data_IF_962884348909
#
_entry.id   IF_962884348909
#
_cell.length_a   1.000
_cell.length_b   1.000
_cell.length_c   1.000
_cell.angle_alpha   90.00
_cell.angle_beta   90.00
_cell.angle_gamma   90.00
#
_symmetry.space_group_name_H-M   'P 1'
#
loop_
_entity.id
_entity.type
_entity.pdbx_description
1 polymer ?
#
# COMPACT_ATOMS: atom_id res chain seq x y z
N UNK A 1 9.43 6.87 2.50
CA UNK A 1 9.07 7.93 3.72
C UNK A 1 9.78 7.90 4.91
N UNK A 2 9.12 8.89 5.97
CA UNK A 2 9.63 9.38 7.04
C UNK A 2 9.81 8.33 8.34
N UNK A 3 10.04 8.40 9.22
CA UNK A 3 10.17 7.46 10.32
C UNK A 3 8.29 7.73 10.93
N UNK A 4 7.70 6.72 11.14
CA UNK A 4 6.17 6.46 11.90
C UNK A 4 5.23 7.37 10.86
N UNK A 5 5.23 7.57 9.38
CA UNK A 5 4.95 7.66 8.41
C UNK A 5 3.10 6.63 7.97
N UNK A 6 3.66 5.57 8.75
CA UNK A 6 3.22 4.06 8.36
C UNK A 6 3.22 3.37 7.32
N UNK A 7 4.62 3.31 7.03
CA UNK A 7 5.22 2.45 6.23
C UNK A 7 4.91 0.81 6.81
N UNK A 8 5.08 0.30 7.72
CA UNK A 8 5.06 -1.11 8.43
C UNK A 8 4.21 -1.31 8.60
N UNK A 9 2.70 -0.20 8.93
CA UNK A 9 1.28 -0.09 8.85
C UNK A 9 0.64 -1.01 7.46
N UNK A 10 0.81 -0.35 6.33
CA UNK A 10 0.80 -0.69 5.06
C UNK A 10 1.35 -1.95 4.56
N UNK A 11 2.55 -2.49 5.17
CA UNK A 11 2.93 -3.69 5.20
C UNK A 11 2.27 -4.93 5.59
N UNK A 12 1.72 -4.87 6.82
CA UNK A 12 0.93 -5.58 7.85
C UNK A 12 -0.50 -5.79 7.39
N UNK A 13 -0.99 -4.79 7.00
CA UNK A 13 -2.14 -4.47 5.84
C UNK A 13 -2.13 -5.57 4.55
N UNK A 14 -1.29 -5.17 3.71
CA UNK A 14 -0.80 -5.85 2.40
C UNK A 14 -0.82 -7.56 2.70
N UNK A 15 -0.17 -8.12 3.73
CA UNK A 15 -0.35 -9.40 4.31
C UNK A 15 -1.59 -9.73 4.70
N UNK A 16 -2.15 -8.36 5.23
CA UNK A 16 -4.25 -9.17 5.68
C UNK A 16 -4.77 -9.32 4.22
N UNK A 17 -4.49 -8.72 3.17
CA UNK A 17 -4.92 -8.49 2.34
C UNK A 17 -4.83 -9.83 1.59
N UNK A 18 -4.25 -10.58 1.79
CA UNK A 18 -3.64 -11.69 1.09
C UNK A 18 -4.58 -13.44 1.77
N UNK A 19 -5.25 -13.10 2.48
CA UNK A 19 -5.49 -14.35 3.41
C UNK A 19 -6.87 -14.56 2.27
N UNK A 20 -6.93 -15.76 2.33
CA UNK A 20 -8.17 -16.73 1.00
C UNK A 20 -7.35 -16.39 -0.31
N UNK A 21 -6.20 -16.12 -1.06
CA UNK A 21 -5.97 -15.15 -2.06
C UNK A 21 -4.52 -16.50 -2.60
N UNK A 22 -4.67 -17.45 -2.14
CA UNK A 22 -3.40 -19.18 -1.87
C UNK A 22 -1.91 -18.11 -2.04
N UNK A 23 -1.50 -16.92 -1.61
CA UNK A 23 -0.58 -16.24 -1.58
C UNK A 23 0.28 -16.21 -0.45
N UNK A 24 1.39 -16.64 -0.26
CA UNK A 24 2.30 -16.96 0.77
C UNK A 24 2.86 -15.70 1.13
N UNK A 25 3.41 -15.55 2.16
CA UNK A 25 4.03 -14.14 2.75
C UNK A 25 5.08 -14.64 3.50
N UNK A 26 6.02 -13.47 3.45
CA UNK A 26 7.46 -13.61 3.94
C UNK A 26 7.71 -11.97 4.35
N UNK A 27 7.77 -11.60 5.71
CA UNK A 27 7.93 -10.54 6.33
C UNK A 27 9.12 -10.54 7.03
N UNK A 28 10.53 -10.20 6.34
CA UNK A 28 11.74 -9.74 7.15
C UNK A 28 11.28 -8.51 8.25
N UNK A 29 12.12 -8.65 8.65
CA UNK A 29 12.24 -7.70 9.90
C UNK A 29 13.64 -7.28 10.13
N UNK A 30 14.15 -6.03 9.52
CA UNK A 30 15.72 -6.03 10.01
C UNK A 30 15.10 -4.61 11.00
N UNK A 31 16.36 -5.15 12.29
CA UNK A 31 16.68 -4.25 13.40
C UNK A 31 16.24 -3.23 13.92
N UNK A 32 14.53 -4.45 14.02
CA UNK A 32 13.80 -3.87 14.70
C UNK A 32 13.32 -4.01 16.13
N UNK A 33 12.72 -3.48 16.90
CA UNK A 33 13.10 -3.40 18.75
C UNK A 33 11.88 -4.62 18.58
N UNK A 34 12.20 -5.78 19.96
CA UNK A 34 11.65 -6.65 20.09
C UNK A 34 10.21 -6.29 20.48
N UNK A 35 10.21 -4.89 21.27
CA UNK A 35 8.33 -4.58 21.07
C UNK A 35 7.30 -4.76 20.18
N UNK A 36 8.39 -3.79 18.99
CA UNK A 36 7.52 -3.86 17.94
C UNK A 36 7.52 -4.88 17.09
N UNK A 37 9.01 -6.29 17.36
CA UNK A 37 7.89 -7.09 16.71
C UNK A 37 6.78 -8.20 17.36
N UNK A 38 7.17 -8.71 18.28
CA UNK A 38 6.15 -9.07 19.21
C UNK A 38 4.81 -8.38 18.94
N UNK A 39 4.44 -7.08 18.93
CA UNK A 39 3.18 -6.36 18.64
C UNK A 39 2.74 -6.48 17.08
N UNK A 40 4.27 -6.66 16.40
CA UNK A 40 3.72 -6.83 14.57
C UNK A 40 3.11 -8.62 14.66
N UNK A 41 4.09 -9.30 15.06
CA UNK A 41 3.70 -10.87 15.78
C UNK A 41 2.07 -10.76 15.93
N UNK A 42 1.58 -10.29 17.12
CA UNK A 42 0.21 -10.26 17.82
C UNK A 42 -0.66 -9.56 16.79
N UNK A 43 -0.43 -8.78 15.97
CA UNK A 43 -1.61 -8.21 15.25
C UNK A 43 -1.70 -9.23 14.25
N UNK A 44 -0.59 -9.58 13.45
CA UNK A 44 -0.91 -10.93 12.41
C UNK A 44 -1.66 -12.08 12.44
N UNK A 45 -1.09 -12.37 13.94
CA UNK A 45 -1.68 -13.47 14.36
C UNK A 45 -3.25 -13.24 15.02
N UNK A 46 -3.84 -12.35 15.06
CA UNK A 46 -5.25 -11.76 15.44
C UNK A 46 -6.14 -11.20 14.42
N UNK A 47 -5.66 -11.16 13.07
CA UNK A 47 -6.31 -11.18 11.81
C UNK A 47 -5.59 -12.09 11.01
N UNK A 48 -5.17 -13.53 11.35
CA UNK A 48 -5.28 -14.76 10.79
C UNK A 48 -4.08 -14.68 9.58
N UNK A 49 -3.28 -13.64 10.07
CA UNK A 49 -2.29 -14.06 9.03
C UNK A 49 -1.15 -14.53 8.62
N UNK A 50 -0.76 -15.09 10.04
CA UNK A 50 0.51 -16.18 10.04
C UNK A 50 -0.01 -17.61 9.81
N UNK A 51 -1.43 -17.64 9.37
CA UNK A 51 -1.71 -18.81 8.77
C UNK A 51 -0.84 -19.25 7.30
N UNK A 52 -0.41 -18.29 6.64
CA UNK A 52 -0.18 -18.19 5.44
C UNK A 52 1.30 -17.57 5.10
N UNK A 53 1.83 -16.97 6.37
CA UNK A 53 3.22 -16.32 6.57
C UNK A 53 4.10 -16.70 7.51
N UNK A 54 5.38 -16.36 7.05
CA UNK A 54 6.50 -16.61 7.73
C UNK A 54 7.29 -15.27 8.16
N UNK A 55 7.35 -15.49 9.38
CA UNK A 55 8.51 -13.45 9.93
C UNK A 55 10.13 -14.47 10.13
N UNK A 56 10.61 -13.50 9.53
CA UNK A 56 12.24 -13.64 9.40
C UNK A 56 12.83 -12.51 10.54
N UNK A 57 13.43 -12.57 11.55
CA UNK A 57 13.18 -11.53 12.26
C UNK A 57 15.34 -11.46 12.86
N UNK A 58 15.87 -10.10 12.38
CA UNK A 58 16.96 -9.94 13.02
C UNK A 58 17.05 -8.62 13.95
N UNK A 59 16.69 -8.64 15.66
CA UNK A 59 16.62 -7.86 16.20
C UNK A 59 17.30 -6.59 16.35
N UNK A 60 17.07 -5.22 16.68
CA UNK A 60 17.91 -4.08 16.81
C UNK A 60 19.36 -4.79 17.86
N UNK A 61 19.22 -5.42 18.63
CA UNK A 61 20.24 -5.81 19.45
C UNK A 61 21.31 -7.19 19.07
N UNK A 62 20.58 -7.79 17.46
CA UNK A 62 21.62 -8.30 16.68
C UNK A 62 22.73 -7.82 15.96
N UNK A 63 23.99 -8.80 15.96
CA UNK A 63 24.88 -8.86 15.29
C UNK A 63 24.74 -8.02 14.02
N UNK A 64 25.89 -6.92 13.20
CA UNK A 64 25.33 -6.57 12.27
C UNK A 64 25.33 -7.51 10.59
N UNK A 65 26.13 -8.78 11.27
CA UNK A 65 26.43 -9.61 10.17
C UNK A 65 25.16 -10.69 10.31
N UNK A 66 23.96 -10.69 11.02
CA UNK A 66 23.02 -11.40 11.10
C UNK A 66 22.02 -10.41 10.60
N UNK A 67 21.66 -8.91 10.72
CA UNK A 67 21.09 -7.89 10.49
C UNK A 67 21.48 -8.27 8.63
N UNK A 68 22.97 -8.32 8.66
CA UNK A 68 22.93 -8.59 6.85
C UNK A 68 22.05 -9.99 6.12
N UNK A 69 22.08 -11.04 6.71
CA UNK A 69 21.93 -11.89 6.20
C UNK A 69 20.66 -12.27 6.27
N UNK A 70 19.53 -11.62 7.47
CA UNK A 70 18.19 -11.56 7.55
C UNK A 70 17.14 -11.55 6.32
N UNK A 71 17.85 -10.57 5.08
CA UNK A 71 16.84 -10.72 3.84
C UNK A 71 17.25 -11.40 2.77
N UNK A 72 18.00 -11.85 2.45
CA UNK A 72 18.83 -13.03 2.12
C UNK A 72 18.02 -14.72 2.67
N UNK A 73 18.08 -15.12 3.72
CA UNK A 73 17.29 -16.27 4.37
C UNK A 73 16.16 -15.85 4.14
N UNK A 74 15.65 -14.92 4.01
CA UNK A 74 14.25 -14.35 3.67
C UNK A 74 13.88 -14.97 2.42
N UNK A 75 14.34 -14.25 1.61
CA UNK A 75 14.39 -14.72 -0.14
C UNK A 75 14.70 -15.69 -0.45
N UNK A 76 15.60 -16.41 0.53
CA UNK A 76 15.92 -17.96 -0.15
C UNK A 76 14.53 -18.86 0.14
N UNK A 77 13.82 -18.34 1.49
CA UNK A 77 12.76 -19.28 1.68
C UNK A 77 11.51 -18.99 0.95
N UNK A 78 11.46 -17.53 0.38
CA UNK A 78 10.66 -17.35 -0.69
C UNK A 78 10.89 -17.95 -2.37
N UNK A 79 11.73 -18.30 -2.48
CA UNK A 79 12.46 -18.47 -3.62
C UNK A 79 12.09 -20.06 -3.67
N UNK A 80 12.36 -20.75 -2.52
CA UNK A 80 11.84 -22.09 -2.63
C UNK A 80 10.29 -22.53 -2.59
N UNK A 81 9.38 -21.60 -2.10
CA UNK A 81 7.61 -21.63 -2.33
C UNK A 81 7.84 -21.42 -3.77
N UNK A 82 8.42 -19.96 -4.20
CA UNK A 82 8.23 -19.88 -5.79
C UNK A 82 8.59 -21.01 -6.81
N UNK A 83 9.54 -21.69 -6.60
CA UNK A 83 10.40 -23.01 -7.10
C UNK A 83 9.34 -24.07 -6.83
N UNK A 84 8.33 -23.86 -6.12
CA UNK A 84 7.51 -24.84 -6.10
C UNK A 84 5.84 -24.58 -6.89
N UNK A 85 6.21 -23.43 -7.27
CA UNK A 85 5.23 -22.71 -7.89
C UNK A 85 4.14 -22.31 -7.29
N UNK A 86 4.25 -21.48 -6.50
CA UNK A 86 3.68 -20.56 -5.63
C UNK A 86 3.45 -19.15 -6.09
N UNK A 87 2.45 -18.61 -5.43
CA UNK A 87 2.59 -16.68 -5.55
C UNK A 87 3.19 -16.62 -4.18
N UNK A 88 4.44 -15.67 -3.86
CA UNK A 88 4.59 -15.37 -2.70
C UNK A 88 5.02 -13.76 -2.77
N UNK A 89 4.67 -13.39 -1.68
CA UNK A 89 4.96 -11.91 -1.27
C UNK A 89 5.55 -11.82 -0.26
N UNK A 90 6.90 -11.41 -0.58
CA UNK A 90 8.38 -10.68 0.05
C UNK A 90 8.22 -9.36 0.70
N UNK A 91 8.15 -8.79 2.15
CA UNK A 91 8.54 -7.68 2.31
C UNK A 91 9.31 -7.21 3.09
N UNK A 92 10.67 -6.27 3.23
CA UNK A 92 11.98 -6.35 3.78
C UNK A 92 11.41 -5.12 4.18
N UNK A 93 11.49 -5.26 6.12
CA UNK A 93 11.25 -3.81 6.88
C UNK A 93 12.37 -3.76 7.63
N UNK A 94 13.76 -2.49 7.86
CA UNK A 94 13.36 -2.03 6.12
C UNK A 94 14.79 -2.18 5.87
N UNK A 95 15.11 -1.77 4.36
CA UNK A 95 16.63 -1.90 3.68
C UNK A 95 17.61 -0.72 3.64
N UNK A 96 16.84 0.52 4.23
CA UNK A 96 17.99 1.61 4.74
C UNK A 96 18.98 0.93 5.73
N UNK A 97 18.14 0.17 7.11
CA UNK A 97 18.69 -0.09 8.09
C UNK A 97 20.13 -1.60 7.80
N UNK A 98 19.17 -2.27 7.07
CA UNK A 98 19.78 -3.13 6.21
C UNK A 98 21.13 -2.79 5.51
N UNK A 99 20.91 -1.48 4.59
CA UNK A 99 22.32 -0.97 4.12
C UNK A 99 23.01 0.31 5.22
N UNK A 100 22.93 0.28 6.55
CA UNK A 100 23.48 0.76 7.55
C UNK A 100 24.45 -0.69 7.80
N UNK A 101 23.31 -1.68 8.44
CA UNK A 101 24.40 -2.96 8.72
C UNK A 101 25.53 -2.86 7.93
N UNK A 102 25.16 -2.94 7.11
CA UNK A 102 26.37 -3.88 5.55
C UNK A 102 27.39 -2.70 5.57
N UNK A 103 26.95 -0.78 5.88
CA UNK A 103 28.26 -0.21 6.29
C UNK A 103 29.61 -0.30 7.23
N UNK A 104 28.22 -0.94 8.50
CA UNK A 104 29.07 -1.15 9.82
C UNK A 104 30.23 -2.07 9.59
N UNK A 105 29.33 -3.07 8.57
CA UNK A 105 30.56 -4.70 8.42
C UNK A 105 31.43 -4.53 7.56
N UNK A 106 31.79 -3.22 6.34
CA UNK A 106 32.38 -2.20 5.48
C UNK A 106 32.98 -2.08 6.15
N UNK A 107 33.05 -1.13 7.30
CA UNK A 107 34.51 -0.51 7.66
C UNK A 107 34.55 -1.51 8.93
N UNK A 108 34.29 -1.93 9.27
CA UNK A 108 35.05 -3.17 10.32
C UNK A 108 35.65 -3.77 9.35
N UNK A 109 36.00 -4.09 8.28
CA UNK A 109 36.19 -4.89 7.21
C UNK A 109 37.61 -4.39 6.87
N UNK A 110 37.76 -2.75 7.20
CA UNK A 110 38.44 -1.55 6.27
C UNK A 110 38.14 -1.50 4.75
N UNK A 111 37.22 -1.54 4.21
CA UNK A 111 36.97 -1.30 3.01
C UNK A 111 37.20 -0.21 3.56
N UNK A 112 37.48 0.32 1.29
CA UNK A 112 37.89 1.80 1.63
C UNK A 112 35.64 2.37 1.72
N UNK A 113 35.65 3.54 2.38
CA UNK A 113 33.80 4.38 1.93
C UNK A 113 33.87 5.20 0.67
N UNK A 114 32.55 4.78 0.49
CA UNK A 114 32.30 6.02 -0.79
C UNK A 114 31.61 6.84 -0.17
N UNK A 115 30.44 7.01 -1.45
CA UNK A 115 29.26 8.25 -0.93
C UNK A 115 28.86 7.89 0.72
N UNK A 116 28.66 8.54 1.00
CA UNK A 116 27.48 8.66 2.53
C UNK A 116 28.22 7.48 3.34
N UNK A 117 29.89 7.47 3.27
CA UNK A 117 30.19 5.95 3.96
C UNK A 117 30.24 4.82 3.62
N UNK A 118 29.14 4.54 2.46
CA UNK A 118 28.45 3.33 1.81
C UNK A 118 29.97 2.92 1.18
N UNK A 119 30.20 1.44 1.02
CA UNK A 119 30.58 0.85 0.47
C UNK A 119 30.13 0.96 -1.19
N UNK A 120 31.11 0.14 -1.93
CA UNK A 120 30.95 1.32 -3.67
C UNK A 120 29.79 0.30 -3.97
N UNK A 121 29.94 -1.25 -3.49
CA UNK A 121 28.88 -2.11 -3.82
C UNK A 121 27.69 -2.30 -3.40
N UNK A 122 26.93 -0.77 -2.69
CA UNK A 122 26.00 -0.88 -1.86
C UNK A 122 24.79 -1.44 -3.22
N UNK A 123 25.20 -0.61 -4.34
CA UNK A 123 23.75 -1.14 -5.35
C UNK A 123 23.49 -2.13 -5.64
N UNK A 124 24.40 -2.76 -5.58
CA UNK A 124 25.01 -4.26 -5.94
C UNK A 124 24.47 -5.41 -4.88
N UNK A 125 24.38 -4.87 -3.96
CA UNK A 125 23.89 -5.43 -2.56
C UNK A 125 22.28 -5.80 -2.59
N UNK A 126 21.65 -4.69 -2.74
CA UNK A 126 20.18 -4.47 -2.78
C UNK A 126 19.63 -5.22 -4.24
N UNK A 127 20.21 -4.42 -5.46
CA UNK A 127 20.12 -5.21 -6.72
C UNK A 127 19.84 -6.83 -6.93
N UNK A 128 20.98 -7.15 -6.31
CA UNK A 128 21.19 -8.89 -6.29
C UNK A 128 20.56 -9.35 -5.70
N UNK A 129 19.71 -9.19 -4.79
CA UNK A 129 18.57 -9.11 -3.39
C UNK A 129 17.14 -8.95 -4.41
N UNK A 130 16.75 -8.05 -5.08
CA UNK A 130 15.61 -7.81 -5.37
C UNK A 130 15.24 -8.06 -6.47
N UNK A 131 16.26 -8.27 -7.63
CA UNK A 131 16.00 -9.15 -8.77
C UNK A 131 15.91 -10.31 -8.66
N UNK A 132 15.68 -10.66 -7.61
CA UNK A 132 15.40 -12.71 -7.16
C UNK A 132 13.88 -12.21 -7.49
N UNK A 133 13.31 -11.54 -7.07
CA UNK A 133 11.59 -11.23 -7.08
C UNK A 133 11.35 -11.17 -9.01
N UNK A 134 10.85 -12.32 -8.99
CA UNK A 134 10.54 -12.73 -10.43
C UNK A 134 9.10 -13.65 -10.78
N UNK A 135 8.67 -13.79 -11.77
CA UNK A 135 7.25 -14.20 -12.53
C UNK A 135 8.21 -15.71 -13.23
N UNK A 136 7.91 -16.57 -12.94
CA UNK A 136 9.08 -18.22 -13.61
C UNK A 136 8.17 -18.72 -14.57
N UNK A 137 8.49 -19.01 -15.64
CA UNK A 137 7.77 -20.01 -17.20
C UNK A 137 7.08 -20.49 -16.34
N UNK A 138 6.12 -20.98 -17.21
CA UNK A 138 4.84 -22.42 -16.89
C UNK A 138 6.48 -23.83 -16.86
N UNK A 139 7.63 -23.58 -17.66
CA UNK A 139 8.02 -24.81 -17.48
C UNK A 139 9.54 -24.94 -16.38
N UNK A 140 8.93 -23.58 -15.45
CA UNK A 140 9.87 -23.64 -14.70
C UNK A 140 9.24 -23.52 -12.77
N UNK A 141 8.00 -23.89 -13.76
CA UNK A 141 6.83 -24.24 -11.87
C UNK A 141 5.81 -22.68 -12.05
N UNK A 142 5.89 -21.91 -12.91
CA UNK A 142 4.98 -20.73 -12.68
C UNK A 142 4.75 -20.11 -11.71
N UNK A 143 5.83 -20.12 -10.47
CA UNK A 143 5.31 -19.34 -9.35
C UNK A 143 5.97 -18.04 -9.26
N UNK A 144 5.49 -17.22 -9.19
CA UNK A 144 6.15 -15.92 -8.85
C UNK A 144 6.37 -15.23 -7.32
N UNK A 145 7.15 -14.08 -7.48
CA UNK A 145 7.39 -13.12 -6.23
C UNK A 145 7.36 -12.14 -6.70
N UNK A 146 6.63 -11.34 -5.46
CA UNK A 146 6.65 -9.71 -5.67
C UNK A 146 7.35 -9.41 -3.99
N UNK A 147 8.40 -8.26 -4.58
CA UNK A 147 8.77 -7.76 -3.34
C UNK A 147 8.34 -6.46 -3.26
N UNK A 148 8.14 -6.20 -2.02
CA UNK A 148 8.19 -4.73 -1.09
C UNK A 148 9.14 -4.91 -0.33
N UNK A 149 10.29 -3.67 -0.63
CA UNK A 149 11.17 -3.16 0.30
C UNK A 149 10.73 -2.33 0.71
N UNK A 150 10.75 -1.79 2.18
CA UNK A 150 10.98 -0.22 2.89
C UNK A 150 11.66 0.16 2.75
N UNK A 151 11.78 1.39 2.42
CA UNK A 151 13.18 2.13 2.71
C UNK A 151 12.37 3.44 3.70
N UNK A 152 13.64 3.90 4.64
CA UNK A 152 13.33 4.94 5.36
C UNK A 152 13.92 6.32 4.92
N UNK A 153 13.29 7.45 4.87
CA UNK A 153 13.59 8.86 4.68
C UNK A 153 13.49 9.65 5.88
N UNK A 154 14.77 10.51 5.40
CA UNK A 154 14.63 11.52 6.36
C UNK A 154 13.98 12.70 5.74
N UNK A 155 13.57 13.68 6.55
CA UNK A 155 12.82 15.12 6.35
C UNK A 155 12.49 14.74 4.96
N UNK A 156 11.55 13.68 4.56
CA UNK A 156 11.02 13.98 2.84
C UNK A 156 11.95 13.64 1.97
N UNK A 157 13.49 13.60 2.29
CA UNK A 157 14.33 13.12 1.12
C UNK A 157 14.52 12.07 0.00
N UNK A 158 14.00 11.97 -0.57
CA UNK A 158 13.64 10.96 -1.68
C UNK A 158 15.05 10.99 -2.77
N UNK A 159 15.66 12.09 -2.50
CA UNK A 159 16.86 12.29 -3.02
C UNK A 159 18.23 11.12 -2.75
N UNK A 160 18.19 11.10 -1.67
CA UNK A 160 19.16 10.51 -0.74
C UNK A 160 19.85 9.05 -1.24
N UNK A 161 20.60 8.75 -1.32
CA UNK A 161 21.65 7.71 -1.86
C UNK A 161 21.00 6.36 -1.41
N UNK A 162 20.48 5.98 -0.51
CA UNK A 162 19.81 4.35 -0.59
C UNK A 162 18.10 4.44 -1.01
N UNK A 163 17.33 5.32 -0.93
CA UNK A 163 16.13 6.07 -2.01
C UNK A 163 16.33 6.06 -3.05
N UNK A 164 17.34 6.57 -3.51
CA UNK A 164 17.18 6.82 -5.04
C UNK A 164 17.75 5.56 -5.96
N UNK A 165 18.54 4.49 -4.94
CA UNK A 165 18.97 3.14 -6.15
C UNK A 165 18.04 2.01 -5.80
N UNK A 166 17.37 1.97 -4.37
CA UNK A 166 16.25 1.34 -4.55
C UNK A 166 15.02 1.79 -5.49
N UNK A 167 14.66 2.83 -5.91
CA UNK A 167 13.12 3.01 -6.36
C UNK A 167 14.16 3.11 -8.05
N UNK A 168 15.57 3.12 -8.34
CA UNK A 168 15.92 2.62 -9.35
C UNK A 168 15.82 1.07 -10.19
N UNK A 169 15.88 0.21 -8.87
CA UNK A 169 15.82 -1.23 -8.80
C UNK A 169 14.30 -1.65 -9.08
N UNK A 170 13.75 -1.29 -8.59
CA UNK A 170 12.04 -1.46 -8.55
C UNK A 170 11.81 -0.73 -9.43
N UNK A 171 10.28 -1.58 -9.43
CA UNK A 171 9.13 -0.65 -10.81
C UNK A 171 8.28 0.07 -10.60
N UNK A 172 8.97 1.01 -9.58
CA UNK A 172 8.14 2.04 -8.62
C UNK A 172 8.66 2.13 -7.63
N UNK A 173 7.69 3.13 -6.75
CA UNK A 173 7.73 3.51 -5.66
C UNK A 173 6.24 4.52 -5.24
N UNK A 174 5.87 3.92 -3.65
CA UNK A 174 4.75 4.53 -3.14
C UNK A 174 5.56 5.26 -1.85
N UNK A 175 5.39 6.78 -1.76
CA UNK A 175 6.44 7.94 -1.26
C UNK A 175 4.76 8.24 0.26
N UNK A 176 5.42 8.16 1.33
CA UNK A 176 4.83 8.16 2.25
C UNK A 176 4.79 9.44 2.85
N UNK A 177 4.00 10.70 2.73
CA UNK A 177 4.47 11.90 3.18
C UNK A 177 4.13 12.43 5.00
N UNK A 178 5.20 12.75 5.30
CA UNK A 178 4.93 12.88 6.63
C UNK A 178 3.64 14.49 7.30
N UNK A 179 3.84 15.35 5.79
CA UNK A 179 2.93 16.34 6.16
C UNK A 179 0.84 16.03 6.00
N UNK A 180 0.94 15.05 4.94
CA UNK A 180 -0.19 13.89 5.15
C UNK A 180 -0.58 13.06 6.41
N UNK A 181 0.37 12.62 7.12
CA UNK A 181 0.15 12.24 8.01
C UNK A 181 -0.28 12.73 9.60
N UNK A 182 0.46 14.18 9.25
CA UNK A 182 0.08 14.98 10.56
C UNK A 182 -1.01 15.89 10.03
N UNK A 183 -1.61 15.31 9.08
CA UNK A 183 -2.83 16.06 8.91
C UNK A 183 -3.79 15.34 8.77
N UNK A 184 -4.15 13.85 9.29
CA UNK A 184 -4.27 12.68 9.36
C UNK A 184 -5.60 12.28 8.35
N UNK A 185 -4.64 12.47 6.99
CA UNK A 185 -4.39 11.78 5.90
C UNK A 185 -3.92 10.39 5.88
N UNK A 186 -4.96 9.03 5.75
CA UNK A 186 -4.15 7.89 6.39
C UNK A 186 -4.65 7.15 5.19
N UNK A 187 -4.08 6.28 4.41
CA UNK A 187 -2.72 6.24 4.60
C UNK A 187 -2.06 7.30 3.62
N UNK A 188 -0.90 7.78 4.20
CA UNK A 188 -0.30 8.95 3.84
C UNK A 188 0.75 9.02 2.86
N UNK A 189 -0.42 8.79 1.60
CA UNK A 189 0.27 8.34 0.56
C UNK A 189 0.46 9.44 -0.17
N UNK A 190 1.41 10.15 -0.92
CA UNK A 190 1.34 11.38 -2.25
C UNK A 190 1.41 10.31 -2.80
N UNK A 191 0.26 11.01 -3.94
CA UNK A 191 -0.11 10.44 -5.33
C UNK A 191 1.29 11.16 -6.34
N UNK A 192 1.62 12.30 -6.18
CA UNK A 192 2.45 12.94 -6.84
C UNK A 192 3.62 12.78 -7.27
N UNK A 193 4.36 11.96 -5.86
CA UNK A 193 5.69 11.29 -5.58
C UNK A 193 5.66 9.78 -6.28
N UNK A 194 4.19 9.26 -6.11
CA UNK A 194 4.13 7.79 -6.00
C UNK A 194 4.27 7.72 -7.31
N UNK A 195 4.90 6.37 -7.75
CA UNK A 195 5.26 5.94 -9.78
C UNK A 195 5.09 4.32 -9.90
N UNK A 196 4.42 4.07 -10.15
CA UNK A 196 4.24 2.69 -10.59
C UNK A 196 4.49 2.36 -12.40
N UNK A 197 5.89 1.90 -12.28
CA UNK A 197 6.13 1.31 -13.85
C UNK A 197 5.57 0.57 -14.55
N UNK A 198 4.74 -0.46 -13.98
CA UNK A 198 3.53 -1.06 -14.53
C UNK A 198 2.58 -1.14 -14.46
N UNK A 199 1.85 -0.04 -13.83
CA UNK A 199 0.94 0.53 -14.33
C UNK A 199 -0.70 0.18 -14.01
N UNK A 200 -1.32 0.51 -15.00
CA UNK A 200 -2.90 -0.16 -15.39
C UNK A 200 -2.59 -1.77 -15.94
N UNK A 201 -1.26 -2.19 -16.05
CA UNK A 201 -1.10 -3.83 -16.65
C UNK A 201 -1.49 -4.67 -15.33
N UNK A 202 -1.05 -4.32 -14.27
CA UNK A 202 -1.40 -4.73 -12.95
C UNK A 202 -2.56 -5.00 -12.88
N UNK A 203 -4.02 -3.76 -12.96
CA UNK A 203 -5.01 -4.15 -12.78
C UNK A 203 -5.84 -4.48 -13.48
N UNK A 204 -7.22 -5.51 -12.50
CA UNK A 204 -8.48 -5.98 -13.13
C UNK A 204 -8.87 -4.66 -13.89
N UNK A 205 -9.38 -5.53 -15.07
CA UNK A 205 -9.39 -4.69 -16.77
C UNK A 205 -11.24 -3.91 -16.40
N UNK A 206 -11.83 -4.41 -14.93
CA UNK A 206 -13.09 -3.68 -14.93
C UNK A 206 -12.52 -2.46 -13.84
N UNK A 207 -12.06 -2.53 -12.60
CA UNK A 207 -11.27 -1.47 -11.91
C UNK A 207 -10.38 -0.20 -12.93
N UNK A 208 -9.52 -1.06 -13.71
CA UNK A 208 -8.78 0.11 -14.77
C UNK A 208 -9.64 0.87 -15.72
N UNK A 209 -10.63 0.51 -16.17
CA UNK A 209 -11.87 1.28 -16.32
C UNK A 209 -12.30 2.64 -16.02
N UNK A 210 -13.08 1.92 -14.41
CA UNK A 210 -13.42 2.91 -13.79
C UNK A 210 -12.67 4.06 -12.64
N UNK A 211 -11.16 3.58 -12.66
CA UNK A 211 -10.13 4.39 -11.72
C UNK A 211 -9.25 5.30 -12.85
N UNK A 212 -9.42 5.13 -14.22
CA UNK A 212 -8.20 5.65 -15.54
C UNK A 212 -8.29 7.10 -15.10
N UNK A 213 -9.73 7.66 -15.21
CA UNK A 213 -9.29 9.51 -15.15
C UNK A 213 -9.29 10.07 -13.06
N UNK A 214 -9.22 8.70 -12.32
CA UNK A 214 -9.03 9.56 -11.25
C UNK A 214 -8.21 10.21 -10.77
N UNK A 215 -6.86 9.53 -10.82
CA UNK A 215 -5.64 10.15 -10.75
C UNK A 215 -5.16 11.70 -11.19
N UNK A 216 -5.84 11.67 -12.75
CA UNK A 216 -5.66 12.97 -12.94
C UNK A 216 -6.46 14.13 -11.94
N UNK A 217 -8.06 13.35 -12.27
CA UNK A 217 -8.88 14.41 -11.39
C UNK A 217 -8.28 15.00 -10.21
N UNK A 218 -7.60 13.99 -9.34
CA UNK A 218 -7.21 14.39 -8.47
C UNK A 218 -5.69 15.38 -7.94
N UNK A 219 -5.22 15.21 -9.02
CA UNK A 219 -4.25 16.17 -9.56
C UNK A 219 -4.45 17.65 -9.91
N UNK A 220 -5.37 17.16 -10.84
CA UNK A 220 -6.15 18.86 -11.11
C UNK A 220 -6.66 19.58 -9.88
N UNK A 221 -7.40 18.55 -8.96
CA UNK A 221 -7.64 18.98 -7.69
C UNK A 221 -6.60 19.50 -6.87
N UNK A 222 -5.90 18.90 -6.97
CA UNK A 222 -4.31 19.38 -5.85
C UNK A 222 -4.19 20.51 -6.19
N UNK A 223 -3.78 21.06 -7.87
CA UNK A 223 -3.25 22.46 -8.55
C UNK A 223 -4.04 23.76 -8.23
N UNK A 224 -5.36 23.05 -8.29
CA UNK A 224 -6.67 23.81 -7.87
C UNK A 224 -6.86 24.53 -6.67
N UNK A 225 -6.62 23.81 -5.44
CA UNK A 225 -6.65 23.84 -4.20
C UNK A 225 -5.90 24.63 -3.83
N UNK A 226 -3.99 24.90 -3.95
CA UNK A 226 -3.62 25.91 -4.10
C UNK A 226 -4.19 27.60 -4.09
N UNK A 227 -5.11 27.51 -5.43
CA UNK A 227 -5.77 29.01 -5.53
C UNK A 227 -6.88 29.31 -4.45
N UNK A 228 -7.49 28.31 -4.11
CA UNK A 228 -8.10 28.36 -3.07
C UNK A 228 -7.94 29.26 -1.75
N UNK A 229 -6.82 28.97 -1.26
CA UNK A 229 -6.06 29.86 -0.26
C UNK A 229 -5.75 31.11 -0.50
N UNK A 230 -5.73 31.76 -1.60
CA UNK A 230 -5.58 33.78 -2.12
C UNK A 230 -7.13 33.77 -2.29
N UNK A 231 -8.08 33.72 -1.73
CA UNK A 231 -9.43 34.35 -1.57
C UNK A 231 -10.04 34.59 -3.18
N UNK A 232 -9.64 34.21 -4.15
CA UNK A 232 -9.92 34.53 -5.16
C UNK A 232 -11.60 33.84 -5.53
N UNK A 233 -12.70 34.62 -6.34
CA UNK A 233 -13.95 34.38 -6.61
C UNK A 233 -13.42 33.33 -7.79
N UNK A 234 -13.97 32.18 -7.38
CA UNK A 234 -13.87 31.01 -8.40
C UNK A 234 -14.91 30.83 -9.14
N UNK A 235 -14.63 30.49 -10.30
CA UNK A 235 -15.71 30.13 -11.55
C UNK A 235 -16.71 28.73 -10.84
N UNK A 236 -17.93 28.69 -11.29
CA UNK A 236 -18.70 27.73 -10.50
C UNK A 236 -18.54 26.30 -11.56
N UNK A 237 -17.52 26.12 -12.80
CA UNK A 237 -16.83 25.30 -12.93
C UNK A 237 -15.75 24.58 -11.96
N UNK A 238 -14.71 25.81 -11.50
CA UNK A 238 -14.02 25.19 -10.98
C UNK A 238 -14.42 24.43 -9.21
N UNK A 239 -15.46 25.46 -9.03
CA UNK A 239 -15.77 25.03 -7.31
C UNK A 239 -16.25 23.59 -7.79
N UNK A 240 -17.05 23.49 -8.81
CA UNK A 240 -17.45 21.73 -8.93
C UNK A 240 -16.34 20.65 -8.79
N UNK A 241 -15.09 21.27 -9.56
CA UNK A 241 -13.67 20.39 -9.36
C UNK A 241 -13.19 20.27 -8.22
N UNK A 242 -13.28 21.39 -7.14
CA UNK A 242 -12.60 21.39 -5.92
C UNK A 242 -13.82 20.37 -4.85
N UNK A 243 -15.11 20.48 -5.04
CA UNK A 243 -15.78 19.50 -3.80
C UNK A 243 -15.78 18.43 -4.28
N UNK A 244 -15.62 18.04 -5.54
CA UNK A 244 -15.03 16.48 -6.33
C UNK A 244 -13.81 16.09 -6.04
N UNK A 245 -13.07 16.70 -5.78
CA UNK A 245 -11.84 16.36 -4.79
C UNK A 245 -11.65 16.15 -3.62
N UNK A 246 -12.64 17.10 -3.32
CA UNK A 246 -12.21 16.99 -1.55
C UNK A 246 -12.99 15.37 -1.13
N UNK A 247 -14.17 15.49 -2.09
CA UNK A 247 -14.74 14.19 -1.75
C UNK A 247 -13.78 12.95 -1.75
N UNK A 248 -13.13 13.02 -3.05
CA UNK A 248 -12.38 11.51 -3.37
C UNK A 248 -11.28 11.58 -2.35
N UNK A 249 -10.82 12.73 -1.52
CA UNK A 249 -9.60 12.76 -0.84
C UNK A 249 -10.43 12.19 0.28
N UNK A 250 -11.57 12.57 0.63
CA UNK A 250 -12.30 11.77 1.88
C UNK A 250 -12.34 10.09 1.80
N UNK A 251 -13.07 9.47 0.42
CA UNK A 251 -13.29 8.69 -0.05
C UNK A 251 -12.09 7.73 0.43
N UNK A 252 -10.86 8.46 -0.53
CA UNK A 252 -9.48 7.41 0.18
C UNK A 252 -9.02 7.47 1.13
N UNK A 253 -9.36 7.58 1.97
CA UNK A 253 -9.33 7.47 3.56
C UNK A 253 -9.27 5.94 3.77
N UNK A 254 -8.54 5.76 4.44
CA UNK A 254 -8.36 3.66 4.67
C UNK A 254 -8.28 3.16 6.49
N UNK A 255 -8.96 2.99 6.99
CA UNK A 255 -8.17 2.85 8.34
C UNK A 255 -7.14 1.54 8.53
N UNK A 256 -6.33 1.42 9.09
CA UNK A 256 -5.33 0.16 9.49
C UNK A 256 -5.94 -0.98 9.88
N UNK A 257 -5.31 -2.30 9.51
CA UNK A 257 -6.18 -3.23 9.43
C UNK A 257 -7.90 -3.59 8.81
N UNK A 258 -7.97 -2.65 7.69
CA UNK A 258 -9.21 -2.99 7.14
C UNK A 258 -8.72 -2.81 5.25
N UNK A 259 -7.96 -3.79 5.17
CA UNK A 259 -7.94 -3.82 3.71
C UNK A 259 -9.08 -3.89 2.46
N UNK A 260 -9.29 -3.16 1.55
CA UNK A 260 -9.93 -3.53 1.03
C UNK A 260 -9.96 -4.58 -0.15
N UNK A 261 -11.10 -5.29 -0.78
CA UNK A 261 -11.54 -6.19 -1.79
C UNK A 261 -11.48 -5.33 -3.36
N UNK A 262 -11.12 -6.36 -4.07
CA UNK A 262 -11.10 -5.54 -5.58
C UNK A 262 -12.69 -5.20 -5.86
N UNK A 263 -13.94 -5.92 -5.67
CA UNK A 263 -14.62 -5.67 -5.79
C UNK A 263 -15.53 -4.46 -4.79
N UNK A 264 -15.14 -4.10 -3.48
CA UNK A 264 -15.12 -3.13 -2.68
C UNK A 264 -14.85 -1.87 -3.41
N UNK A 265 -13.49 -2.23 -4.06
CA UNK A 265 -12.78 -0.65 -4.64
C UNK A 265 -13.82 -0.08 -5.90
N UNK A 266 -14.48 -1.42 -6.64
CA UNK A 266 -15.26 -1.34 -7.87
C UNK A 266 -16.29 -0.91 -7.32
N UNK A 267 -17.17 -1.15 -6.31
CA UNK A 267 -18.23 -0.42 -5.62
C UNK A 267 -18.24 0.79 -5.44
N UNK A 268 -16.82 1.41 -4.61
CA UNK A 268 -16.71 3.13 -4.65
C UNK A 268 -16.68 3.88 -5.53
N UNK A 269 -15.83 3.10 -6.14
CA UNK A 269 -15.27 3.86 -7.84
C UNK A 269 -16.44 3.93 -8.47
N UNK A 270 -17.13 3.20 -8.66
CA UNK A 270 -18.48 3.72 -9.39
C UNK A 270 -19.38 4.40 -8.85
N UNK A 271 -19.71 4.07 -7.76
CA UNK A 271 -20.57 5.24 -6.56
C UNK A 271 -20.33 6.66 -6.72
N UNK A 272 -18.66 6.74 -6.92
CA UNK A 272 -18.43 8.14 -6.92
C UNK A 272 -17.69 8.69 -8.57
N UNK A 273 -17.85 7.70 -9.23
CA UNK A 273 -18.20 8.10 -10.84
C UNK A 273 -19.49 8.26 -11.59
N UNK A 274 -20.56 8.17 -10.87
CA UNK A 274 -21.76 8.23 -11.12
C UNK A 274 -22.44 9.22 -9.84
N UNK A 275 -21.45 9.91 -9.50
CA UNK A 275 -21.99 10.95 -8.48
C UNK A 275 -22.77 10.49 -7.15
N UNK A 276 -22.90 8.98 -6.83
CA UNK A 276 -23.73 8.85 -5.68
C UNK A 276 -23.20 10.09 -4.54
N UNK A 277 -22.55 9.95 -4.39
CA UNK A 277 -21.72 10.54 -3.13
C UNK A 277 -22.38 12.26 -3.17
N UNK A 278 -22.76 12.93 -4.27
CA UNK A 278 -22.61 14.18 -4.07
C UNK A 278 -23.94 14.73 -3.47
N UNK A 279 -23.31 15.73 -2.79
CA UNK A 279 -24.33 16.61 -1.61
C UNK A 279 -23.87 16.47 -0.36
N UNK A 280 -23.40 14.74 -0.45
CA UNK A 280 -23.30 14.20 1.08
C UNK A 280 -22.04 15.31 1.71
N UNK A 281 -22.26 15.19 3.14
CA UNK A 281 -20.66 15.87 3.56
C UNK A 281 -20.39 15.01 4.91
N UNK A 282 -19.54 15.50 5.58
CA UNK A 282 -18.51 14.87 6.85
C UNK A 282 -19.26 12.84 6.91
N UNK A 283 -20.00 13.14 8.50
CA UNK A 283 -20.08 11.72 8.42
C UNK A 283 -21.08 10.93 7.58
N UNK A 284 -21.66 11.39 6.60
CA UNK A 284 -22.76 11.15 6.06
C UNK A 284 -22.39 10.46 4.69
N UNK A 285 -20.77 10.53 4.29
CA UNK A 285 -20.23 9.77 3.37
C UNK A 285 -19.48 8.88 3.55
N UNK A 286 -19.06 9.12 5.11
CA UNK A 286 -18.30 7.45 5.62
C UNK A 286 -19.58 6.45 5.96
N UNK A 287 -20.60 7.13 6.52
CA UNK A 287 -22.00 6.05 6.63
C UNK A 287 -22.18 5.46 5.21
N UNK A 288 -22.04 6.04 4.16
CA UNK A 288 -22.76 5.10 3.13
C UNK A 288 -21.52 4.71 2.41
N UNK A 289 -20.45 4.91 2.51
CA UNK A 289 -19.22 4.25 2.17
C UNK A 289 -19.24 3.09 2.47
N UNK A 290 -19.61 2.97 4.53
CA UNK A 290 -19.57 1.86 4.98
C UNK A 290 -20.69 0.92 4.29
N UNK A 291 -21.34 1.21 4.20
CA UNK A 291 -22.82 0.62 3.68
C UNK A 291 -22.61 -0.17 2.37
N UNK A 292 -21.81 0.78 1.62
CA UNK A 292 -21.85 0.20 0.00
C UNK A 292 -20.54 -0.66 0.25
N UNK A 293 -19.10 -0.68 1.31
CA UNK A 293 -18.49 -1.86 1.22
C UNK A 293 -19.10 -2.88 1.96
N UNK A 294 -19.67 -2.97 2.95
CA UNK A 294 -20.22 -4.14 3.36
C UNK A 294 -21.23 -4.76 2.34
N UNK A 295 -22.05 -4.29 1.97
CA UNK A 295 -22.72 -4.84 0.42
C UNK A 295 -22.11 -5.81 -0.53
N UNK A 296 -21.09 -4.89 -1.24
CA UNK A 296 -19.84 -5.31 -1.82
C UNK A 296 -19.25 -6.15 -1.67
N UNK A 297 -18.66 -6.57 -0.14
CA UNK A 297 -18.40 -7.70 0.30
C UNK A 297 -19.40 -9.00 0.09
N UNK A 298 -21.03 -9.21 0.29
CA UNK A 298 -21.69 -10.27 0.30
C UNK A 298 -22.01 -10.32 -1.01
N UNK A 299 -22.99 -9.26 -1.64
CA UNK A 299 -23.36 -8.64 -2.94
C UNK A 299 -22.85 -8.65 -3.91
N UNK A 300 -21.68 -9.18 -4.36
CA UNK A 300 -21.15 -7.84 -5.89
C UNK A 300 -21.00 -9.17 -6.86
N UNK A 301 -21.40 -8.29 -8.09
CA UNK A 301 -21.17 -9.11 -9.32
C UNK A 301 -19.59 -8.86 -9.57
N UNK A 302 -19.29 -10.63 -9.86
CA UNK A 302 -18.00 -10.68 -10.43
C UNK A 302 -17.60 -10.02 -11.51
N UNK A 303 -16.45 -9.65 -10.85
CA UNK A 303 -15.40 -8.28 -11.58
C UNK A 303 -15.13 -8.66 -13.20
N UNK A 304 -15.72 -10.01 -13.85
CA UNK A 304 -15.40 -10.25 -14.94
C UNK A 304 -16.86 -9.85 -15.69
N UNK A 305 -18.23 -9.27 -15.02
CA UNK A 305 -19.08 -8.76 -15.40
C UNK A 305 -19.02 -7.27 -16.39
N UNK A 306 -19.72 -6.64 -16.93
CA UNK A 306 -19.39 -5.49 -17.65
C UNK A 306 -19.93 -4.18 -16.78
N UNK A 307 -19.82 -3.74 -17.25
CA UNK A 307 -19.83 -2.10 -15.81
C UNK A 307 -21.06 -1.71 -15.68
N UNK A 308 -22.14 -2.31 -16.66
CA UNK A 308 -23.31 -1.78 -16.53
C UNK A 308 -24.04 -2.77 -15.38
N UNK A 309 -23.44 -3.90 -14.91
CA UNK A 309 -24.36 -4.47 -14.01
C UNK A 309 -23.74 -3.79 -12.71
N UNK A 310 -22.86 -3.26 -12.75
CA UNK A 310 -22.16 -2.95 -11.49
C UNK A 310 -22.58 -1.80 -11.19
N UNK A 311 -23.22 -0.33 -12.45
CA UNK A 311 -23.94 0.63 -12.03
C UNK A 311 -25.07 0.45 -11.32
N UNK A 312 -26.16 -0.67 -12.11
CA UNK A 312 -27.13 -1.38 -11.56
C UNK A 312 -27.09 -2.07 -10.22
N UNK A 313 -26.19 -2.52 -9.58
CA UNK A 313 -26.07 -3.22 -8.40
C UNK A 313 -25.64 -2.16 -7.24
N UNK A 314 -24.65 -0.97 -7.71
CA UNK A 314 -24.52 -0.02 -6.52
C UNK A 314 -25.37 1.32 -6.16
N UNK A 315 -26.12 1.48 -7.98
CA UNK A 315 -27.43 2.53 -7.62
C UNK A 315 -28.61 1.73 -6.76
N UNK A 316 -28.66 0.36 -6.46
CA UNK A 316 -29.63 -0.45 -5.90
C UNK A 316 -29.21 -0.42 -4.35
N UNK A 317 -27.71 -0.90 -3.84
CA UNK A 317 -27.52 -0.35 -2.63
C UNK A 317 -27.52 1.10 -2.27
N UNK A 318 -27.25 1.71 -3.11
CA UNK A 318 -27.53 3.51 -2.33
C UNK A 318 -28.51 3.33 -2.33
N UNK A 319 -29.41 3.82 -2.73
CA UNK A 319 -31.06 3.69 -2.43
C UNK A 319 -31.57 2.78 -1.53
N UNK A 320 -31.10 2.16 -1.00
CA UNK A 320 -31.61 1.63 0.54
C UNK A 320 -31.65 2.00 1.61
N UNK A 321 -32.66 2.35 1.74
CA UNK A 321 -33.38 2.88 3.46
C UNK A 321 -32.65 2.22 4.16
N UNK A 322 -32.31 2.75 5.23
CA UNK A 322 -32.14 1.95 6.75
C UNK A 322 -33.63 1.23 7.12
N UNK A 323 -33.58 -0.09 6.75
CA UNK A 323 -34.83 -1.04 7.25
C UNK A 323 -33.55 -1.70 8.20
N UNK A 324 -33.97 -1.49 9.56
CA UNK A 324 -33.84 -1.87 10.66
C UNK A 324 -33.51 -1.27 12.13
N UNK A 325 -33.83 0.12 12.39
CA UNK A 325 -34.15 0.72 13.58
C UNK A 325 -35.82 0.51 13.96
N UNK A 326 -36.14 -0.96 14.41
CA UNK A 326 -37.44 -1.12 14.82
C UNK A 326 -37.71 -0.09 16.00
N UNK A 327 -38.86 0.35 15.45
CA UNK A 327 -39.59 0.79 16.45
C UNK A 327 -40.23 0.46 17.88
N UNK A 328 -39.35 0.40 18.98
CA UNK A 328 -39.44 -0.01 20.11
C UNK A 328 -40.68 0.95 20.66
N UNK A 329 -41.80 0.53 20.73
CA UNK A 329 -43.36 0.95 21.06
C UNK A 329 -43.30 1.39 22.64
N UNK A 330 -43.33 2.19 23.11
CA UNK A 330 -43.07 2.98 24.16
C UNK A 330 -44.76 2.25 25.06
N UNK A 331 -43.82 1.43 26.29
CA UNK A 331 -45.13 1.29 26.96
C UNK A 331 -44.38 1.93 28.35
#
# INVERSE_FOLDING_TARGET
GDAGTGKSSLAVDTIIAQKGRNVLCVYVLISQKRSAVVATIETLRQAGGLDFSCIVVAEATTTPGLKFLAPFAGCALAEEWMGAGRDVLIIYDDLTTHARAYRELSLLLRRPPGREAYPGDIFYLHSRLLERSTCLAARLGGGSMTALPIVETEQGEISAYIPTNLISITDGQIYLDPALYARGFLPAIDITRSVSRIGGKAQVPAIKSEAGRMKLDFLQFLELEVFTRFGSRLEASVEAKIKRGRLLRELLKQDRLSPLSPEQHMAWLVAFNEGLFDGLEGLAIHAKLDKLLQRAATDSPLLSVGPEAWRTAVAGWFQEKAQGMGDEPAA
#
